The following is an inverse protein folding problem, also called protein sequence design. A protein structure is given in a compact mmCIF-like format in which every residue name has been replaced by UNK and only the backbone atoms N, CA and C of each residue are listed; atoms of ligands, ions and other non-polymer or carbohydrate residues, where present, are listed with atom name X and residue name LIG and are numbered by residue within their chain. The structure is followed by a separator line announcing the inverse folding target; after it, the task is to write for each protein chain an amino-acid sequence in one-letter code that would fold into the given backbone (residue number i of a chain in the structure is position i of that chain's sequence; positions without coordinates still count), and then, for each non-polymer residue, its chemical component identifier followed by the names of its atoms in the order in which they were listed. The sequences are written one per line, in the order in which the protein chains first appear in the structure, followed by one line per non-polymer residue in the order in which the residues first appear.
data_IF_796851534807
#
_entry.id   IF_796851534807
#
_cell.length_a   1.000
_cell.length_b   1.000
_cell.length_c   1.000
_cell.angle_alpha   90.00
_cell.angle_beta   90.00
_cell.angle_gamma   90.00
#
_symmetry.space_group_name_H-M   'P 1'
#
loop_
_entity.id
_entity.type
_entity.pdbx_description
1 polymer ?
#
# COMPACT_ATOMS: atom_id res chain seq x y z
N UNK A 1 0.33 -2.10 21.95
CA UNK A 1 1.30 -3.14 21.41
C UNK A 1 3.05 -2.29 21.26
N UNK A 2 2.83 -1.32 20.38
CA UNK A 2 3.85 -0.12 20.08
C UNK A 2 4.22 0.34 21.74
N UNK A 3 3.18 0.93 22.15
CA UNK A 3 3.18 1.90 23.47
C UNK A 3 3.94 0.78 24.65
N UNK A 4 3.76 -0.48 24.48
CA UNK A 4 3.92 -1.60 25.63
C UNK A 4 5.44 -1.97 25.47
N UNK A 5 5.54 -2.08 23.66
CA UNK A 5 7.05 -2.71 23.84
C UNK A 5 7.97 -1.49 23.76
N UNK A 6 7.62 0.08 23.57
CA UNK A 6 8.62 1.12 24.00
C UNK A 6 8.90 1.65 25.50
N UNK A 7 7.50 1.55 26.23
CA UNK A 7 7.98 2.19 27.68
C UNK A 7 8.36 1.10 28.93
N UNK A 8 8.42 -0.74 27.97
CA UNK A 8 8.95 -1.89 29.27
C UNK A 8 10.27 -2.27 28.35
N UNK A 9 11.29 -2.05 29.28
CA UNK A 9 12.56 -2.66 28.88
C UNK A 9 12.45 -4.59 29.06
N UNK A 10 11.17 -4.92 28.96
CA UNK A 10 11.62 -6.31 29.50
C UNK A 10 11.13 -7.50 28.11
N UNK A 11 11.39 -6.87 27.07
CA UNK A 11 12.26 -7.47 25.61
C UNK A 11 13.21 -7.17 25.08
N UNK A 12 13.77 -7.92 25.11
CA UNK A 12 15.20 -8.31 24.25
C UNK A 12 15.25 -7.55 22.57
N UNK A 13 16.47 -7.26 21.91
CA UNK A 13 16.44 -6.88 20.63
C UNK A 13 15.72 -8.12 19.63
N UNK A 14 15.79 -9.27 19.97
CA UNK A 14 15.41 -9.74 19.35
C UNK A 14 13.82 -10.41 19.16
N UNK A 15 13.26 -10.98 20.37
CA UNK A 15 12.01 -10.49 20.59
C UNK A 15 11.32 -9.39 20.30
N UNK A 16 11.78 -8.11 20.10
CA UNK A 16 11.81 -6.90 19.56
C UNK A 16 11.29 -7.18 18.26
N UNK A 17 12.31 -7.34 17.59
CA UNK A 17 12.41 -7.84 15.93
C UNK A 17 11.44 -8.90 15.14
N UNK A 18 11.36 -9.75 16.03
CA UNK A 18 10.41 -10.94 15.68
C UNK A 18 9.03 -10.26 15.97
N UNK A 19 8.27 -10.19 17.07
CA UNK A 19 7.27 -9.07 17.10
C UNK A 19 6.40 -8.36 15.96
N UNK A 20 7.56 -7.26 15.98
CA UNK A 20 7.36 -6.14 14.79
C UNK A 20 7.54 -7.10 13.46
N UNK A 21 8.34 -7.86 12.79
CA UNK A 21 8.06 -8.72 11.94
C UNK A 21 6.66 -9.61 11.76
N UNK A 22 6.24 -10.35 13.10
CA UNK A 22 4.65 -10.95 12.85
C UNK A 22 3.84 -9.92 13.00
N UNK A 23 3.59 -8.66 13.61
CA UNK A 23 2.90 -7.56 13.21
C UNK A 23 2.44 -7.09 12.04
N UNK A 24 4.21 -6.96 11.40
CA UNK A 24 3.52 -6.56 9.87
C UNK A 24 3.40 -7.80 9.07
N UNK A 25 3.82 -9.29 9.29
CA UNK A 25 3.02 -10.19 8.71
C UNK A 25 1.92 -10.32 8.55
N UNK A 26 0.94 -9.78 9.56
CA UNK A 26 0.11 -10.15 10.22
C UNK A 26 -0.92 -9.22 9.72
N UNK A 27 -0.92 -7.66 9.75
CA UNK A 27 -1.51 -6.27 8.90
C UNK A 27 -1.23 -6.66 7.67
N UNK A 28 -0.32 -6.53 7.25
CA UNK A 28 0.26 -7.31 5.47
C UNK A 28 -0.97 -7.87 5.00
N UNK A 29 -0.75 -9.18 5.39
CA UNK A 29 -1.70 -10.27 4.83
C UNK A 29 -2.89 -10.17 4.97
N UNK A 30 -3.72 -9.87 5.89
CA UNK A 30 -5.04 -9.64 6.56
C UNK A 30 -5.39 -8.13 6.09
N UNK A 31 -5.01 -7.38 6.53
CA UNK A 31 -5.00 -5.63 6.40
C UNK A 31 -5.42 -5.45 4.50
N UNK A 32 -4.39 -6.11 3.78
CA UNK A 32 -4.28 -6.01 2.61
C UNK A 32 -5.74 -6.88 1.87
N UNK A 33 -6.07 -7.79 2.22
CA UNK A 33 -6.91 -8.69 1.75
C UNK A 33 -7.86 -7.78 2.30
N UNK A 34 -8.32 -7.27 3.60
CA UNK A 34 -9.60 -6.59 3.43
C UNK A 34 -10.05 -5.43 2.65
N UNK A 35 -8.90 -4.45 2.24
CA UNK A 35 -8.75 -3.39 1.76
C UNK A 35 -8.74 -3.82 0.37
N UNK A 36 -8.09 -4.95 -0.27
CA UNK A 36 -8.85 -5.27 -1.75
C UNK A 36 -10.36 -5.78 -1.72
N UNK A 37 -11.22 -5.97 -0.86
CA UNK A 37 -12.47 -6.24 -1.43
C UNK A 37 -13.09 -5.02 -0.83
N UNK A 38 -12.21 -4.06 -0.21
CA UNK A 38 -13.12 -2.87 0.51
C UNK A 38 -13.24 -1.78 -0.75
N UNK A 39 -11.87 -1.72 -1.46
CA UNK A 39 -11.89 -0.81 -2.53
C UNK A 39 -12.67 -1.43 -4.05
N UNK A 40 -12.98 -2.22 -3.83
CA UNK A 40 -13.81 -2.91 -5.24
C UNK A 40 -15.40 -2.59 -4.65
N UNK A 41 -15.43 -2.02 -3.36
CA UNK A 41 -17.22 -1.56 -3.58
C UNK A 41 -18.00 -0.62 -4.03
N UNK A 42 -19.23 -0.09 -3.66
CA UNK A 42 -19.44 0.77 -4.16
C UNK A 42 -19.77 1.92 -3.33
N UNK A 43 -20.13 1.52 -1.99
CA UNK A 43 -19.91 2.18 -1.08
C UNK A 43 -18.43 2.96 -1.06
N UNK A 44 -18.98 4.82 -1.13
CA UNK A 44 -17.83 5.43 -0.32
C UNK A 44 -17.10 5.66 0.69
N UNK A 45 -17.77 4.98 1.59
CA UNK A 45 -17.12 4.75 3.39
C UNK A 45 -16.46 3.20 3.00
N UNK A 46 -16.81 2.46 1.97
CA UNK A 46 -15.65 1.33 2.51
C UNK A 46 -14.57 1.87 1.45
N UNK A 47 -15.02 2.01 0.77
CA UNK A 47 -13.77 2.19 -0.27
C UNK A 47 -12.84 3.30 0.72
N UNK A 48 -13.39 4.43 1.77
CA UNK A 48 -12.08 5.14 2.26
C UNK A 48 -11.67 4.03 3.62
N UNK A 49 -12.25 3.02 4.08
CA UNK A 49 -12.13 1.89 5.00
C UNK A 49 -11.09 1.05 4.26
N UNK A 50 -10.98 0.98 2.91
CA UNK A 50 -10.21 0.12 2.55
C UNK A 50 -8.66 1.21 1.96
N UNK A 51 -8.98 2.78 2.09
CA UNK A 51 -7.64 3.74 1.88
C UNK A 51 -7.01 3.92 3.65
N UNK A 52 -8.08 3.51 4.68
CA UNK A 52 -7.27 3.96 5.31
C UNK A 52 -6.25 2.65 5.73
N UNK A 53 -7.03 1.24 5.60
CA UNK A 53 -6.14 -0.07 5.96
C UNK A 53 -5.09 -0.10 5.21
N UNK A 54 -4.67 0.53 3.68
CA UNK A 54 -3.62 0.24 3.10
C UNK A 54 -2.18 1.39 3.69
N UNK A 55 -3.09 2.33 3.94
CA UNK A 55 -2.13 3.47 4.69
C UNK A 55 -1.59 2.94 6.21
N UNK A 56 -2.24 2.06 6.72
CA UNK A 56 -1.74 1.70 7.72
C UNK A 56 -0.26 0.60 7.60
N UNK A 57 -0.38 0.38 6.49
CA UNK A 57 0.51 -0.57 5.75
C UNK A 57 1.28 -0.28 5.00
N UNK A 58 1.73 0.94 4.75
CA UNK A 58 2.40 1.77 3.82
C UNK A 58 2.32 1.70 2.25
N UNK A 59 1.39 0.65 1.92
CA UNK A 59 1.20 -0.14 0.88
C UNK A 59 -0.58 0.86 -0.44
N UNK A 60 -0.62 2.35 0.02
CA UNK A 60 -1.78 3.10 -0.80
C UNK A 60 -1.67 2.70 -2.06
N UNK A 61 -0.66 2.71 -2.69
CA UNK A 61 -0.52 2.89 -4.42
C UNK A 61 -1.14 1.58 -4.96
N UNK A 62 -1.16 0.58 -4.24
CA UNK A 62 -1.58 -1.08 -4.08
C UNK A 62 -2.94 -0.62 -4.79
N UNK A 63 -4.22 0.47 -4.15
CA UNK A 63 -5.21 0.61 -4.87
C UNK A 63 -5.27 1.28 -5.99
N UNK A 64 -4.72 2.06 -6.60
CA UNK A 64 -4.28 2.58 -8.37
C UNK A 64 -3.42 1.11 -8.87
N UNK A 65 -2.83 0.63 -8.40
CA UNK A 65 -1.87 -0.64 -9.02
C UNK A 65 -3.63 -1.41 -9.57
N UNK A 66 -3.87 -1.75 -8.51
CA UNK A 66 -4.95 -2.91 -8.24
C UNK A 66 -6.21 -2.86 -9.46
N UNK A 67 -6.83 -0.99 -9.33
CA UNK A 67 -7.70 -0.88 -10.05
C UNK A 67 -7.63 -0.36 -11.31
N UNK A 68 -6.93 -0.07 -11.50
CA UNK A 68 -6.46 1.02 -12.98
C UNK A 68 -5.45 0.01 -13.64
N UNK A 69 -4.42 -0.78 -13.24
CA UNK A 69 -3.39 -1.42 -14.36
C UNK A 69 -3.86 -3.18 -14.11
N UNK A 70 -3.64 -3.42 -12.63
CA UNK A 70 -3.64 -5.01 -12.77
C UNK A 70 -5.63 -6.00 -13.11
N UNK A 71 -6.21 -5.43 -12.84
CA UNK A 71 -7.72 -5.81 -13.66
C UNK A 71 -7.89 -5.44 -15.25
N UNK A 72 -7.33 -4.57 -15.75
CA UNK A 72 -7.11 -4.20 -17.03
C UNK A 72 -5.49 -5.20 -17.82
N UNK A 73 -5.35 -5.66 -17.27
CA UNK A 73 -3.41 -5.81 -17.95
C UNK A 73 -3.10 -7.01 -17.32
N UNK A 74 -3.34 -7.85 -16.30
CA UNK A 74 -3.17 -9.15 -15.71
C UNK A 74 -2.97 -9.99 -16.85
N UNK A 75 -1.73 -10.58 -16.43
CA UNK A 75 -1.13 -11.83 -17.76
C UNK A 75 -0.60 -10.90 -18.79
N UNK A 76 -0.27 -9.71 -19.22
CA UNK A 76 0.17 -9.34 -19.94
C UNK A 76 1.78 -8.41 -19.24
N UNK A 77 2.94 -8.16 -19.94
CA UNK A 77 3.98 -7.30 -19.87
C UNK A 77 3.57 -5.60 -19.41
N UNK A 78 2.04 -4.92 -19.55
CA UNK A 78 1.80 -4.29 -19.03
C UNK A 78 1.80 -3.96 -17.65
N UNK A 79 1.28 -5.06 -16.75
CA UNK A 79 1.24 -5.52 -15.53
C UNK A 79 2.08 -5.13 -14.62
N UNK A 80 2.60 -4.69 -13.46
CA UNK A 80 4.13 -4.71 -13.27
C UNK A 80 3.63 -5.49 -12.39
N UNK A 81 3.16 -5.91 -11.62
CA UNK A 81 2.66 -7.40 -10.70
C UNK A 81 2.52 -8.65 -11.19
N UNK A 82 2.06 -8.72 -12.40
CA UNK A 82 2.59 -10.36 -13.26
C UNK A 82 4.10 -10.64 -13.52
N UNK A 83 4.07 -11.73 -12.90
CA UNK A 83 5.10 -12.35 -13.59
C UNK A 83 5.99 -12.99 -14.63
N UNK A 84 6.66 -12.24 -14.98
CA UNK A 84 7.20 -12.87 -16.13
C UNK A 84 7.20 -14.35 -16.75
N UNK A 85 7.16 -14.60 -18.01
CA UNK A 85 7.51 -15.93 -18.16
C UNK A 85 9.04 -16.07 -18.23
N UNK A 86 8.92 -17.31 -17.01
CA UNK A 86 10.38 -17.71 -16.52
C UNK A 86 10.82 -16.51 -15.46
N UNK A 87 10.43 -16.24 -14.72
CA UNK A 87 10.44 -15.05 -14.00
C UNK A 87 10.56 -15.83 -12.60
N UNK A 88 11.47 -16.27 -11.83
CA UNK A 88 11.69 -16.77 -10.43
C UNK A 88 11.47 -15.50 -9.50
N UNK A 89 10.72 -16.44 -8.00
CA UNK A 89 10.58 -15.27 -6.82
C UNK A 89 11.24 -13.87 -6.87
N UNK A 90 12.68 -14.30 -6.89
CA UNK A 90 14.02 -13.41 -6.15
C UNK A 90 14.32 -12.67 -7.51
N UNK A 91 14.08 -12.48 -8.64
CA UNK A 91 13.80 -11.66 -9.74
C UNK A 91 12.40 -10.81 -9.61
N UNK A 92 11.40 -11.54 -9.52
CA UNK A 92 9.71 -10.52 -9.33
C UNK A 92 9.66 -9.68 -8.54
N UNK A 93 10.12 -10.42 -7.10
CA UNK A 93 9.80 -9.84 -5.81
C UNK A 93 10.74 -7.91 -5.67
N UNK A 94 11.84 -7.93 -5.66
CA UNK A 94 11.99 -6.96 -6.19
C UNK A 94 12.11 -5.95 -6.87
N UNK A 95 11.62 -6.48 -8.62
CA UNK A 95 11.19 -6.24 -9.77
C UNK A 95 9.73 -5.47 -9.26
N UNK A 96 8.59 -5.83 -8.81
CA UNK A 96 7.43 -5.31 -7.91
C UNK A 96 7.15 -4.09 -7.24
N UNK A 97 8.25 -4.82 -6.58
CA UNK A 97 8.59 -3.50 -4.95
C UNK A 97 8.70 -2.09 -6.15
N UNK A 98 9.69 -2.30 -6.95
CA UNK A 98 10.36 -0.62 -7.34
C UNK A 98 9.19 -0.45 -8.89
N UNK A 99 8.91 -1.27 -9.23
CA UNK A 99 7.64 -0.57 -10.80
C UNK A 99 6.53 -0.66 -10.38
N UNK A 100 5.50 -1.10 -9.58
CA UNK A 100 4.08 -0.85 -8.84
C UNK A 100 3.73 0.27 -8.80
N UNK A 101 4.89 1.07 -7.22
CA UNK A 101 4.11 2.81 -7.37
C UNK A 101 4.53 3.56 -8.95
N UNK A 102 5.96 3.39 -9.43
CA UNK A 102 6.03 3.67 -10.70
C UNK A 102 4.71 3.65 -11.84
N UNK A 103 4.42 2.31 -12.05
CA UNK A 103 3.02 2.18 -12.66
C UNK A 103 1.96 2.30 -12.17
N UNK A 104 1.65 3.05 -10.88
CA UNK A 104 0.40 3.39 -10.36
C UNK A 104 0.51 4.76 -10.55
N UNK A 105 1.77 5.99 -10.24
CA UNK A 105 1.44 6.94 -10.44
C UNK A 105 1.44 7.35 -11.97
N UNK A 106 1.97 6.53 -12.95
CA UNK A 106 1.92 6.78 -14.56
C UNK A 106 0.48 6.61 -14.88
N UNK A 107 -0.39 5.78 -14.47
CA UNK A 107 -2.06 5.31 -14.09
C UNK A 107 -2.76 6.59 -14.21
N UNK A 108 -2.39 6.97 -13.35
CA UNK A 108 -3.00 8.06 -12.47
C UNK A 108 -2.82 9.38 -13.27
N UNK A 109 -1.62 9.59 -13.60
CA UNK A 109 -1.36 11.04 -14.69
C UNK A 109 -1.85 10.74 -15.87
N UNK A 110 -2.11 9.47 -16.31
CA UNK A 110 -2.95 9.36 -17.44
C UNK A 110 -4.41 9.70 -17.07
N UNK A 111 -5.20 8.72 -16.27
CA UNK A 111 -6.04 9.26 -15.75
C UNK A 111 -6.50 10.79 -15.60
N UNK A 112 -5.61 11.90 -15.24
CA UNK A 112 -5.63 12.95 -14.64
C UNK A 112 -5.64 13.48 -16.25
N UNK A 113 -4.69 13.41 -17.25
CA UNK A 113 -4.40 13.70 -18.53
C UNK A 113 -6.02 13.79 -19.35
N UNK A 114 -6.47 12.57 -19.17
CA UNK A 114 -7.89 12.34 -19.97
C UNK A 114 -8.83 13.57 -19.26
N UNK A 115 -8.81 13.95 -18.32
CA UNK A 115 -9.64 15.17 -17.55
C UNK A 115 -9.50 16.59 -17.63
N UNK A 116 -7.87 16.59 -18.56
CA UNK A 116 -7.49 17.95 -19.18
C UNK A 116 -6.31 18.40 -17.67
N UNK A 117 -6.53 18.01 -16.92
CA UNK A 117 -5.74 18.23 -15.14
C UNK A 117 -4.53 17.41 -15.39
N UNK A 118 -3.35 18.68 -14.60
CA UNK A 118 -2.16 18.11 -14.26
C UNK A 118 -1.80 17.44 -13.12
N UNK A 119 -0.67 16.51 -13.52
CA UNK A 119 -0.22 15.48 -12.19
C UNK A 119 0.00 15.88 -11.12
N UNK A 120 -0.06 17.31 -10.63
CA UNK A 120 -0.44 18.39 -9.07
C UNK A 120 -1.84 18.41 -9.29
N UNK A 121 -2.60 17.98 -9.38
CA UNK A 121 -4.37 18.75 -9.30
C UNK A 121 -4.50 18.10 -7.88
N UNK A 122 -5.02 18.54 -7.21
CA UNK A 122 -5.52 17.98 -5.69
C UNK A 122 -6.94 16.63 -6.18
N UNK A 123 -7.56 16.43 -7.00
CA UNK A 123 -7.52 15.24 -7.51
C UNK A 123 -7.25 13.94 -7.72
N UNK A 124 -5.27 14.38 -7.33
CA UNK A 124 -4.53 13.17 -7.93
C UNK A 124 -4.41 12.24 -6.13
N UNK A 125 -4.79 10.93 -6.11
CA UNK A 125 -5.36 10.56 -5.00
C UNK A 125 -3.83 10.43 -4.51
N UNK A 126 -2.41 10.08 -5.03
CA UNK A 126 -1.05 10.05 -4.43
C UNK A 126 -1.06 11.33 -2.98
N UNK A 127 -1.80 12.62 -3.48
CA UNK A 127 -1.90 12.90 -2.30
C UNK A 127 -2.78 12.48 -1.11
N UNK A 128 -3.60 12.20 -1.16
CA UNK A 128 -4.18 11.12 0.18
C UNK A 128 -3.59 10.25 0.61
N UNK A 129 -2.48 9.30 -0.27
CA UNK A 129 -2.12 8.79 -0.13
C UNK A 129 -0.95 8.40 1.01
N UNK A 130 -0.05 9.81 0.83
CA UNK A 130 0.91 10.42 1.00
C UNK A 130 0.49 11.31 2.37
N UNK A 131 -1.10 11.40 2.62
CA UNK A 131 -1.27 12.26 4.12
C UNK A 131 -1.71 11.27 4.92
N UNK A 132 -2.57 10.07 4.26
CA UNK A 132 -2.83 8.76 5.28
C UNK A 132 -1.97 7.99 5.78
N UNK A 133 -0.77 7.91 4.82
CA UNK A 133 0.40 7.27 5.72
C UNK A 133 1.02 8.45 6.76
N UNK A 134 1.56 9.25 6.04
CA UNK A 134 2.18 10.13 7.44
C UNK A 134 1.12 10.03 8.70
N UNK A 135 -0.08 10.16 8.68
CA UNK A 135 -0.93 10.36 9.74
C UNK A 135 -0.88 8.86 10.47
N UNK A 136 -0.56 8.04 9.81
CA UNK A 136 -0.64 6.58 10.55
C UNK A 136 0.55 6.44 10.95
N UNK A 137 2.04 6.81 10.33
CA UNK A 137 3.04 7.19 10.79
C UNK A 137 3.24 7.98 12.24
N UNK A 138 2.28 9.20 11.80
CA UNK A 138 2.91 10.01 13.20
C UNK A 138 1.90 9.43 14.42
N UNK A 139 0.75 8.35 14.35
CA UNK A 139 0.05 8.08 15.01
C UNK A 139 1.07 7.09 16.02
N UNK A 140 1.46 6.26 15.04
CA UNK A 140 2.70 5.27 15.37
C UNK A 140 3.49 6.06 16.25
N UNK A 141 4.05 7.08 16.24
CA UNK A 141 5.14 7.44 16.69
C UNK A 141 4.90 8.53 17.97
N UNK A 142 3.40 8.81 18.09
CA UNK A 142 2.97 8.82 19.07
C UNK A 142 2.27 8.37 20.23
N UNK A 143 2.02 7.28 19.63
CA UNK A 143 1.35 5.96 20.66
C UNK A 143 3.12 5.16 21.36
N UNK A 144 4.09 5.20 20.40
CA UNK A 144 5.31 4.94 20.70
C UNK A 144 6.10 5.75 21.46
N UNK A 145 6.60 6.90 21.53
CA UNK A 145 6.97 7.87 22.25
C UNK A 145 8.42 8.12 21.24
#
# INVERSE_FOLDING_TARGET
TIWWVTHHDTLSLWERIVLFFGLGVISGSIGITYAHELMHQKNRLERWLGDLLLATVLYSHFRTEHLLVHHRYVGTPRDAVTARYNEGFHRFFPRVLREGPVSAWRAERQMLARADRTMWHPSNPFWRYATLQALALAAAYAAGG
#
